data_IF_949204933257
#
_entry.id   IF_949204933257
#
_cell.length_a   1.000
_cell.length_b   1.000
_cell.length_c   1.000
_cell.angle_alpha   90.00
_cell.angle_beta   90.00
_cell.angle_gamma   90.00
#
_symmetry.space_group_name_H-M   'P 1'
#
loop_
_entity.id
_entity.type
_entity.pdbx_description
1 polymer ?
#
# COMPACT_ATOMS: atom_id res chain seq x y z
N UNK A 1 -0.40 20.92 -4.21
CA UNK A 1 -0.33 19.54 -4.59
C UNK A 1 0.41 18.61 -4.02
N UNK A 2 -0.13 17.60 -3.35
CA UNK A 2 0.82 16.39 -2.80
C UNK A 2 1.40 15.12 -3.58
N UNK A 3 2.79 15.86 -3.30
CA UNK A 3 3.50 14.58 -4.03
C UNK A 3 3.71 13.53 -3.43
N UNK A 4 3.41 13.12 -3.73
CA UNK A 4 3.27 11.10 -3.93
C UNK A 4 4.65 10.88 -4.03
N UNK A 5 5.22 10.03 -2.79
CA UNK A 5 7.26 9.95 -2.55
C UNK A 5 6.63 8.36 -3.73
N UNK A 6 8.12 8.30 -4.54
CA UNK A 6 8.44 7.69 -4.73
C UNK A 6 9.37 6.30 -3.80
N UNK A 7 8.64 5.51 -2.86
CA UNK A 7 9.34 4.73 -3.03
C UNK A 7 10.36 3.86 -3.62
N UNK A 8 11.43 3.91 -4.16
CA UNK A 8 12.54 3.81 -5.04
C UNK A 8 13.64 4.20 -3.94
N UNK A 9 14.50 2.66 -3.83
CA UNK A 9 15.84 2.33 -3.07
C UNK A 9 16.24 3.17 -4.02
N UNK A 10 16.48 3.79 -4.60
CA UNK A 10 17.38 4.73 -5.73
C UNK A 10 18.70 5.68 -4.94
N UNK A 11 19.20 5.72 -5.53
CA UNK A 11 20.55 6.63 -5.04
C UNK A 11 20.44 8.04 -5.70
N UNK A 12 19.35 8.45 -6.16
CA UNK A 12 18.85 9.65 -7.30
C UNK A 12 17.83 10.37 -6.21
N UNK A 13 17.20 9.59 -5.22
CA UNK A 13 16.25 10.46 -4.76
C UNK A 13 16.76 11.87 -4.36
N UNK A 14 16.18 13.03 -4.38
CA UNK A 14 17.00 14.41 -3.97
C UNK A 14 15.63 15.12 -3.53
N UNK A 15 14.99 14.98 -2.54
CA UNK A 15 13.36 15.73 -2.39
C UNK A 15 14.05 17.52 -2.10
N UNK A 16 15.16 17.88 -1.52
CA UNK A 16 15.65 18.90 -1.85
C UNK A 16 15.91 20.06 -3.04
N UNK A 17 15.70 18.60 -4.15
CA UNK A 17 16.25 19.81 -5.42
C UNK A 17 15.14 19.83 -6.51
N UNK A 18 14.71 21.31 -6.68
CA UNK A 18 14.05 21.68 -7.88
C UNK A 18 14.56 22.30 -9.19
N UNK A 19 14.11 21.88 -10.10
CA UNK A 19 14.96 21.91 -11.01
C UNK A 19 14.32 23.35 -11.89
N UNK A 20 13.60 24.11 -11.46
CA UNK A 20 13.13 25.33 -11.89
C UNK A 20 13.85 26.90 -10.92
N UNK A 21 14.70 25.97 -9.94
CA UNK A 21 14.78 26.91 -9.31
C UNK A 21 16.64 26.97 -9.23
N UNK A 22 17.37 28.18 -8.30
CA UNK A 22 18.81 28.44 -8.66
C UNK A 22 19.48 27.39 -7.62
N UNK A 23 20.85 27.24 -8.54
CA UNK A 23 21.80 26.43 -7.91
C UNK A 23 22.07 26.89 -6.62
N UNK A 24 21.92 28.10 -5.97
CA UNK A 24 22.25 28.36 -5.01
C UNK A 24 21.13 27.93 -3.84
N UNK A 25 19.66 27.97 -4.29
CA UNK A 25 18.53 27.82 -3.43
C UNK A 25 18.60 26.36 -2.84
N UNK A 26 18.57 25.55 -4.28
CA UNK A 26 19.22 24.10 -4.03
C UNK A 26 20.09 24.03 -3.20
N UNK A 27 20.86 24.64 -2.95
CA UNK A 27 22.44 24.08 -1.76
C UNK A 27 21.45 24.57 -0.85
N UNK A 28 21.52 25.37 -0.47
CA UNK A 28 20.69 25.62 0.98
C UNK A 28 19.64 24.88 1.30
N UNK A 29 18.69 24.32 0.10
CA UNK A 29 17.77 23.48 0.93
C UNK A 29 18.21 21.90 1.06
N UNK A 30 19.07 21.88 0.22
CA UNK A 30 20.17 20.45 0.74
C UNK A 30 20.67 20.72 2.31
N UNK A 31 21.39 21.79 2.32
CA UNK A 31 21.67 21.88 3.51
C UNK A 31 20.59 21.59 4.92
N UNK A 32 19.43 22.34 4.44
CA UNK A 32 18.76 22.56 5.32
C UNK A 32 17.65 20.53 5.98
N UNK A 33 17.76 20.22 4.52
CA UNK A 33 17.56 18.78 4.51
C UNK A 33 18.66 17.67 5.39
N UNK A 34 19.77 18.57 5.70
CA UNK A 34 20.50 17.53 6.44
C UNK A 34 20.30 17.46 7.68
N UNK A 35 18.90 18.08 8.42
CA UNK A 35 18.22 18.06 9.71
C UNK A 35 17.12 17.08 9.72
N UNK A 36 16.79 16.76 8.53
CA UNK A 36 15.49 16.04 7.91
C UNK A 36 15.31 14.71 8.40
N UNK A 37 15.15 13.85 9.19
CA UNK A 37 14.23 12.25 9.09
C UNK A 37 13.53 12.02 8.32
N UNK A 38 13.39 11.10 7.12
CA UNK A 38 12.41 11.07 6.34
C UNK A 38 12.07 9.66 6.56
N UNK A 39 11.16 9.39 7.35
CA UNK A 39 10.00 8.25 7.38
C UNK A 39 8.89 7.73 6.46
N UNK A 40 9.24 7.20 5.75
CA UNK A 40 8.23 6.20 4.67
C UNK A 40 8.02 4.90 4.67
N UNK A 41 6.47 4.65 3.95
CA UNK A 41 5.99 3.16 4.55
C UNK A 41 6.90 2.58 2.89
N UNK A 42 7.53 1.33 3.25
CA UNK A 42 7.84 0.79 2.43
C UNK A 42 7.09 0.13 1.15
N UNK A 43 7.66 0.67 -0.25
CA UNK A 43 6.43 0.54 -1.31
C UNK A 43 6.79 -1.43 -1.38
N UNK A 44 5.62 -2.13 -1.18
CA UNK A 44 5.59 -3.50 -1.86
C UNK A 44 6.32 -3.98 -2.65
N UNK A 45 7.69 -4.88 -2.66
CA UNK A 45 8.08 -5.13 -3.76
C UNK A 45 7.92 -6.41 -4.60
N UNK A 46 6.33 -7.01 -3.80
CA UNK A 46 5.64 -8.48 -4.53
C UNK A 46 5.39 -8.11 -5.65
N UNK A 47 5.70 -9.35 -6.68
CA UNK A 47 4.88 -9.76 -7.61
C UNK A 47 3.48 -9.56 -8.11
N UNK A 48 3.14 -9.34 -7.01
CA UNK A 48 1.25 -9.50 -7.14
C UNK A 48 1.32 -8.04 -6.83
N UNK A 49 2.14 -7.37 -6.31
CA UNK A 49 1.35 -5.44 -6.29
C UNK A 49 1.81 -5.14 -7.21
N UNK A 50 3.01 -5.18 -7.84
CA UNK A 50 3.17 -5.05 -9.39
C UNK A 50 2.13 -4.76 -10.43
N UNK A 51 1.73 -6.25 -10.56
CA UNK A 51 0.54 -6.54 -11.35
C UNK A 51 -0.61 -5.68 -10.79
N UNK A 52 -1.14 -5.89 -9.45
CA UNK A 52 -2.40 -4.88 -9.36
C UNK A 52 -1.50 -3.38 -9.60
N UNK A 53 -0.39 -2.57 -9.21
CA UNK A 53 -0.23 -1.19 -9.52
C UNK A 53 -0.34 -1.05 -11.04
N UNK A 54 0.07 -1.89 -12.20
CA UNK A 54 -0.33 -2.08 -13.19
C UNK A 54 -1.22 -1.95 -13.72
N UNK A 55 -2.43 -2.65 -13.16
CA UNK A 55 -3.82 -2.64 -13.50
C UNK A 55 -4.58 -1.32 -13.21
N UNK A 56 -4.27 -0.63 -11.85
CA UNK A 56 -4.88 0.35 -11.44
C UNK A 56 -3.85 1.45 -12.45
N UNK A 57 -2.63 1.47 -13.07
CA UNK A 57 -2.15 2.88 -13.69
C UNK A 57 -2.99 2.34 -14.74
N UNK A 58 -3.35 1.19 -15.41
CA UNK A 58 -3.97 1.37 -16.84
C UNK A 58 -5.35 2.06 -16.82
N UNK A 59 -5.80 1.58 -16.08
CA UNK A 59 -7.61 1.92 -15.71
C UNK A 59 -7.35 3.81 -15.68
N UNK A 60 -6.65 3.64 -14.84
CA UNK A 60 -6.69 5.43 -14.35
C UNK A 60 -6.67 6.49 -15.32
N UNK A 61 -5.43 5.72 -16.86
CA UNK A 61 -5.47 6.23 -18.25
C UNK A 61 -6.15 6.24 -19.04
N UNK A 62 -7.03 5.52 -18.70
CA UNK A 62 -8.10 4.64 -19.99
C UNK A 62 -9.38 5.65 -19.47
N UNK A 63 -9.73 5.42 -18.52
CA UNK A 63 -10.86 6.34 -17.78
C UNK A 63 -10.84 7.71 -17.26
N UNK A 64 -9.70 8.31 -17.19
CA UNK A 64 -9.95 8.80 -16.00
C UNK A 64 -8.94 10.07 -16.55
N UNK A 65 -8.08 9.96 -17.63
CA UNK A 65 -7.32 10.50 -18.36
C UNK A 65 -5.72 10.79 -17.45
N UNK A 66 -5.69 10.09 -16.15
CA UNK A 66 -5.14 10.27 -14.90
C UNK A 66 -3.61 9.46 -15.58
N UNK A 67 -2.69 10.40 -15.97
CA UNK A 67 -1.11 9.74 -15.99
C UNK A 67 -0.46 9.54 -14.51
N UNK A 68 -0.83 8.66 -14.12
CA UNK A 68 0.49 8.16 -12.84
C UNK A 68 1.69 8.20 -13.25
N UNK A 69 2.58 8.88 -12.95
CA UNK A 69 3.80 8.25 -13.11
C UNK A 69 4.42 6.92 -13.10
N UNK A 70 5.29 6.21 -14.15
CA UNK A 70 6.12 5.52 -14.27
C UNK A 70 6.72 4.55 -13.01
N UNK A 71 7.32 5.77 -12.18
CA UNK A 71 7.86 5.60 -10.60
C UNK A 71 7.18 5.70 -10.24
N UNK A 72 5.93 6.20 -9.72
CA UNK A 72 5.02 6.35 -8.72
C UNK A 72 4.20 5.30 -8.36
N UNK A 73 4.16 5.43 -6.79
CA UNK A 73 3.34 3.92 -6.24
C UNK A 73 1.90 4.27 -6.08
N UNK A 74 1.37 3.31 -6.50
CA UNK A 74 -0.08 3.32 -6.02
C UNK A 74 -0.13 3.72 -4.47
N UNK A 75 -1.29 4.50 -4.23
CA UNK A 75 -1.68 4.91 -3.30
C UNK A 75 -2.04 3.88 -1.92
N UNK A 76 -1.39 3.55 -0.68
CA UNK A 76 -1.81 2.60 0.07
C UNK A 76 -3.01 1.98 0.00
N UNK A 77 -3.99 3.62 0.23
CA UNK A 77 -5.36 3.15 0.75
C UNK A 77 -5.91 2.77 -0.50
N UNK A 78 -5.55 2.74 -1.82
CA UNK A 78 -6.08 2.33 -2.89
C UNK A 78 -5.65 0.49 -3.19
N UNK A 79 -4.70 0.17 -2.43
CA UNK A 79 -4.68 -1.26 -1.97
C UNK A 79 -4.95 -1.84 -0.93
N UNK A 80 -5.09 -1.17 0.16
CA UNK A 80 -6.33 -1.51 0.87
C UNK A 80 -7.63 -1.46 0.80
N UNK A 81 -8.31 -1.19 0.23
CA UNK A 81 -9.36 -1.20 -0.37
C UNK A 81 -10.03 -2.51 -1.04
N UNK A 82 -8.56 -2.22 -2.40
CA UNK A 82 -8.60 -3.64 -2.79
C UNK A 82 -8.75 -4.99 -2.14
N UNK A 83 -7.77 -4.91 -1.26
CA UNK A 83 -7.44 -6.04 0.01
C UNK A 83 -8.93 -6.31 0.59
N UNK A 84 -9.67 -5.15 1.19
CA UNK A 84 -10.80 -5.35 2.01
C UNK A 84 -12.31 -5.95 1.34
N UNK A 85 -11.94 -5.36 -0.22
CA UNK A 85 -12.98 -6.23 -0.83
C UNK A 85 -12.85 -7.81 -1.08
N UNK A 86 -11.40 -8.11 -0.82
CA UNK A 86 -11.13 -9.60 -1.46
C UNK A 86 -11.52 -10.30 0.12
N UNK A 87 -10.97 -9.68 1.04
CA UNK A 87 -12.00 -10.37 2.20
C UNK A 87 -12.93 -10.28 2.52
N UNK A 88 -13.99 -9.46 2.23
CA UNK A 88 -15.32 -9.15 2.33
C UNK A 88 -15.98 -10.40 1.41
N UNK A 89 -15.48 -10.58 0.00
CA UNK A 89 -16.02 -11.56 -0.64
C UNK A 89 -15.46 -13.07 -0.66
N UNK A 90 -14.71 -13.02 0.14
CA UNK A 90 -14.39 -14.07 0.99
C UNK A 90 -15.17 -14.61 2.04
N UNK A 91 -15.61 -13.87 3.01
CA UNK A 91 -16.39 -13.88 4.24
C UNK A 91 -17.78 -14.33 3.54
N UNK A 92 -18.31 -13.47 2.63
CA UNK A 92 -19.67 -13.34 1.92
C UNK A 92 -19.91 -14.70 1.77
N UNK A 93 -18.42 -15.37 0.94
CA UNK A 93 -18.98 -16.69 0.23
C UNK A 93 -18.45 -17.84 1.45
N UNK A 94 -18.27 -17.53 2.20
CA UNK A 94 -18.41 -18.58 3.78
C UNK A 94 -19.74 -18.02 4.43
N UNK A 95 -20.06 -16.92 4.81
CA UNK A 95 -21.24 -16.62 5.22
C UNK A 95 -22.50 -17.63 4.47
N UNK A 96 -22.33 -17.38 3.08
CA UNK A 96 -23.78 -18.30 2.01
C UNK A 96 -23.35 -20.11 1.81
N UNK A 97 -22.54 -20.15 2.67
CA UNK A 97 -22.00 -21.97 2.63
C UNK A 97 -22.45 -22.71 3.98
N UNK A 98 -22.86 -21.18 4.99
CA UNK A 98 -23.44 -21.59 6.14
C UNK A 98 -24.85 -21.18 6.25
N UNK A 99 -25.64 -21.18 5.02
CA UNK A 99 -27.04 -21.20 4.74
C UNK A 99 -27.43 -19.89 5.13
N UNK A 100 -26.11 -18.27 5.33
CA UNK A 100 -26.86 -17.24 5.96
C UNK A 100 -27.27 -16.37 4.37
N UNK A 101 -27.32 -15.31 5.05
CA UNK A 101 -28.32 -14.20 3.84
C UNK A 101 -26.66 -12.92 3.55
N UNK A 102 -27.00 -12.74 2.12
CA UNK A 102 -26.15 -11.22 1.96
C UNK A 102 -26.59 -10.18 2.53
N UNK A 103 -27.66 -10.08 2.88
CA UNK A 103 -28.21 -8.95 4.19
C UNK A 103 -27.51 -8.93 4.98
N UNK A 104 -27.20 -10.29 5.83
CA UNK A 104 -26.30 -10.62 7.51
C UNK A 104 -25.23 -9.72 7.35
N UNK A 105 -24.96 -8.90 7.38
CA UNK A 105 -23.34 -7.79 7.61
C UNK A 105 -22.88 -8.21 8.76
N UNK A 106 -23.53 -8.65 10.22
CA UNK A 106 -23.10 -9.11 11.18
C UNK A 106 -22.42 -10.04 11.15
N UNK A 107 -22.80 -11.19 10.19
CA UNK A 107 -22.60 -12.67 10.35
C UNK A 107 -21.52 -12.56 8.92
N UNK A 108 -21.65 -11.79 8.09
CA UNK A 108 -20.47 -11.34 6.95
C UNK A 108 -19.32 -10.55 7.83
N UNK A 109 -18.93 -9.91 8.67
CA UNK A 109 -18.05 -9.15 9.22
C UNK A 109 -17.77 -10.18 10.57
N UNK A 110 -18.54 -11.23 11.25
CA UNK A 110 -17.65 -12.00 12.19
C UNK A 110 -17.01 -13.12 11.05
N UNK A 111 -17.29 -13.22 9.91
CA UNK A 111 -16.81 -14.17 9.03
C UNK A 111 -15.00 -13.18 8.92
N UNK A 112 -15.18 -12.41 8.83
CA UNK A 112 -13.72 -11.56 8.37
C UNK A 112 -13.10 -11.50 9.79
N UNK A 113 -13.66 -11.33 10.88
CA UNK A 113 -12.79 -11.30 11.98
C UNK A 113 -11.69 -12.35 12.76
N UNK A 114 -10.48 -12.01 13.28
CA UNK A 114 -10.16 -13.26 13.88
C UNK A 114 -9.16 -14.64 12.49
N UNK A 115 -9.44 -14.48 10.99
CA UNK A 115 -9.07 -15.23 10.13
C UNK A 115 -7.60 -14.59 9.17
N UNK A 116 -6.63 -15.21 9.43
CA UNK A 116 -6.10 -15.66 8.37
C UNK A 116 -6.38 -15.60 6.74
N UNK A 117 -6.79 -14.83 6.28
CA UNK A 117 -6.97 -14.44 4.96
C UNK A 117 -5.61 -14.68 4.55
N UNK A 118 -4.89 -15.86 4.13
CA UNK A 118 -3.64 -16.12 3.40
C UNK A 118 -3.32 -15.42 2.51
N UNK A 119 -1.29 -15.66 2.76
CA UNK A 119 -1.02 -14.18 1.51
C UNK A 119 -1.78 -14.42 -0.17
N UNK A 120 -2.46 -14.92 -0.43
CA UNK A 120 -3.54 -15.14 -2.18
C UNK A 120 -4.02 -13.75 -1.50
N UNK A 121 -4.56 -12.98 -0.81
CA UNK A 121 -5.42 -11.85 -0.55
C UNK A 121 -4.62 -10.54 -0.08
N UNK A 122 -2.95 -10.54 -0.07
CA UNK A 122 -2.40 -9.80 0.68
C UNK A 122 -1.48 -9.24 -0.69
N UNK A 123 -1.49 -7.75 -0.76
CA UNK A 123 -0.48 -7.00 -1.41
C UNK A 123 -0.06 -5.91 -0.50
N UNK A 124 -0.13 -5.78 0.26
CA UNK A 124 0.43 -4.95 1.77
C UNK A 124 1.44 -5.44 2.60
N UNK A 125 2.62 -5.20 2.90
CA UNK A 125 3.13 -5.66 4.02
C UNK A 125 2.82 -5.18 5.62
N UNK A 126 1.96 -6.46 6.14
CA UNK A 126 1.48 -6.32 7.53
C UNK A 126 2.66 -6.23 8.28
N UNK A 127 2.94 -4.85 8.84
CA UNK A 127 3.93 -4.89 10.10
C UNK A 127 3.43 -6.06 11.20
N UNK A 128 4.67 -6.45 11.43
CA UNK A 128 4.80 -7.62 12.66
C UNK A 128 4.14 -9.04 12.39
N UNK A 129 5.18 -9.61 11.31
CA UNK A 129 4.73 -11.49 10.97
C UNK A 129 5.26 -11.50 12.74
N UNK A 130 4.48 -12.24 13.09
CA UNK A 130 4.55 -12.94 14.71
C UNK A 130 5.39 -14.10 13.97
N UNK A 131 6.98 -14.04 14.12
CA UNK A 131 8.20 -14.64 14.34
C UNK A 131 8.13 -14.80 15.98
N UNK A 132 8.10 -15.77 15.74
CA UNK A 132 8.03 -16.37 17.64
C UNK A 132 9.21 -15.99 18.44
N UNK A 133 9.22 -14.99 19.51
CA UNK A 133 10.10 -14.59 20.21
C UNK A 133 9.01 -16.15 21.59
N UNK A 134 9.23 -16.49 21.85
CA UNK A 134 8.68 -17.23 22.55
C UNK A 134 9.97 -17.13 23.86
N UNK A 135 8.86 -16.46 24.94
CA UNK A 135 9.61 -16.45 26.17
C UNK A 135 9.25 -17.74 26.68
N UNK A 136 10.14 -19.03 26.93
CA UNK A 136 9.85 -19.97 27.55
C UNK A 136 10.07 -19.15 28.66
N UNK A 137 8.98 -19.21 30.08
CA UNK A 137 9.52 -19.46 31.34
C UNK A 137 8.64 -20.51 32.07
N UNK A 138 9.37 -21.00 32.49
CA UNK A 138 9.21 -22.46 33.55
C UNK A 138 8.13 -22.33 34.05
#
# INVERSE_FOLDING_TARGET
MYSSSPASTSSNFKPWHNASDTPERNKLAKKAYEAVLMVTARSPSSHRYRNFSSQVKKIAREEFEYSAYEDETVNPYVAGFFEGLLVYAAALNTTLQQNGSITDGRHIISNMWNRTFGGKYRLLPTGVEREGWGWDTS
#
